data_IF_607542342906
#
_entry.id   IF_607542342906
#
_cell.length_a   1.000
_cell.length_b   1.000
_cell.length_c   1.000
_cell.angle_alpha   90.00
_cell.angle_beta   90.00
_cell.angle_gamma   90.00
#
_symmetry.space_group_name_H-M   'P 1'
#
loop_
_entity.id
_entity.type
_entity.pdbx_description
1 polymer ?
#
# COMPACT_ATOMS: atom_id res chain seq x y z
N UNK A 1 -0.65 28.51 0.05
CA UNK A 1 -0.66 27.63 0.96
C UNK A 1 0.43 26.49 1.53
N UNK A 2 1.22 26.46 1.25
CA UNK A 2 1.95 25.34 1.21
C UNK A 2 3.25 25.17 2.32
N UNK A 3 3.12 24.65 3.95
CA UNK A 3 3.94 24.54 4.79
C UNK A 3 3.68 23.49 5.52
N UNK A 4 3.51 22.72 5.03
CA UNK A 4 3.17 20.90 5.74
C UNK A 4 4.13 20.13 5.59
N UNK A 5 4.96 20.06 4.17
CA UNK A 5 5.74 18.95 3.55
C UNK A 5 7.00 18.78 4.28
N UNK A 6 7.62 20.20 4.72
CA UNK A 6 8.85 20.12 5.21
C UNK A 6 9.22 19.35 6.69
N UNK A 7 7.97 18.93 7.65
CA UNK A 7 7.90 18.57 8.97
C UNK A 7 8.40 17.59 8.91
N UNK A 8 8.02 16.11 8.59
CA UNK A 8 8.45 14.86 8.58
C UNK A 8 9.75 14.27 8.40
N UNK A 9 10.62 15.19 7.49
CA UNK A 9 11.66 15.16 6.43
C UNK A 9 13.08 15.19 7.37
N UNK A 10 12.63 16.61 8.18
CA UNK A 10 13.09 16.53 9.28
C UNK A 10 13.66 16.55 10.60
N UNK A 11 12.29 15.56 10.72
CA UNK A 11 12.49 14.59 12.38
C UNK A 11 13.04 13.80 11.69
N UNK A 12 12.76 12.52 10.49
CA UNK A 12 13.95 11.78 9.98
C UNK A 12 15.65 12.05 9.81
N UNK A 13 16.03 13.37 9.55
CA UNK A 13 17.32 13.79 9.84
C UNK A 13 17.63 13.70 11.19
N UNK A 14 16.91 13.85 11.90
CA UNK A 14 17.27 13.81 13.34
C UNK A 14 17.90 12.14 14.55
N UNK A 15 16.87 11.44 13.84
CA UNK A 15 16.53 10.25 14.29
C UNK A 15 18.55 9.44 14.33
N UNK A 16 19.19 9.46 14.99
CA UNK A 16 20.39 8.80 15.40
C UNK A 16 19.97 7.35 15.81
N UNK A 17 20.22 5.90 14.54
CA UNK A 17 19.92 4.89 15.05
C UNK A 17 21.03 4.21 16.07
N UNK A 18 19.89 3.84 16.80
CA UNK A 18 20.93 2.85 17.77
C UNK A 18 21.90 1.84 17.15
N UNK A 19 22.88 1.30 17.81
CA UNK A 19 23.69 0.59 17.24
C UNK A 19 22.50 -0.98 16.80
N UNK A 20 22.63 -1.56 15.70
CA UNK A 20 22.42 -2.17 14.91
C UNK A 20 20.65 -2.24 14.70
N UNK A 21 20.24 -0.77 14.63
CA UNK A 21 18.81 -0.36 13.73
C UNK A 21 19.18 0.21 12.64
N UNK A 22 18.42 -0.31 11.74
CA UNK A 22 18.57 0.35 10.24
C UNK A 22 17.19 1.13 9.94
N UNK A 23 17.11 2.42 9.26
CA UNK A 23 16.54 3.33 9.49
C UNK A 23 16.70 3.36 7.96
N UNK A 24 15.33 3.33 7.09
CA UNK A 24 15.53 3.94 5.48
C UNK A 24 14.20 4.76 5.21
N UNK A 25 14.42 5.77 4.72
CA UNK A 25 13.36 6.62 3.64
C UNK A 25 13.30 7.36 3.03
N UNK A 26 12.34 7.79 2.00
CA UNK A 26 12.51 7.78 0.69
C UNK A 26 11.30 8.23 0.39
N UNK A 27 11.57 8.62 -1.42
CA UNK A 27 10.22 9.67 -2.14
C UNK A 27 9.51 8.02 -2.91
N UNK A 28 8.66 8.22 -3.35
CA UNK A 28 8.07 6.93 -4.16
C UNK A 28 6.86 7.42 -5.08
N UNK A 29 7.08 6.94 -6.25
CA UNK A 29 6.06 6.95 -7.47
C UNK A 29 5.45 5.98 -7.26
N UNK A 30 3.76 6.22 -7.65
CA UNK A 30 2.95 4.88 -7.73
C UNK A 30 1.89 5.20 -9.21
N UNK A 31 1.69 3.84 -9.39
CA UNK A 31 0.61 3.56 -10.59
C UNK A 31 -0.19 2.59 -10.23
N UNK A 32 -1.63 2.76 -10.09
CA UNK A 32 -2.54 2.26 -9.72
C UNK A 32 -3.45 2.12 -10.70
N UNK A 33 -4.38 0.57 -10.54
CA UNK A 33 -5.47 0.50 -11.64
C UNK A 33 -6.11 -0.34 -10.74
N UNK A 34 -7.79 0.55 -10.39
CA UNK A 34 -9.04 0.41 -9.58
C UNK A 34 -10.09 0.38 -10.17
N UNK A 35 -10.76 -1.23 -10.05
CA UNK A 35 -11.52 -1.85 -10.70
C UNK A 35 -13.31 -2.25 -9.66
N UNK A 36 -13.87 -1.49 -9.79
CA UNK A 36 -15.49 -2.21 -9.21
C UNK A 36 -16.11 -2.82 -10.38
N UNK A 37 -16.34 -4.08 -10.02
CA UNK A 37 -16.55 -5.04 -11.24
C UNK A 37 -17.84 -5.25 -11.25
N UNK A 38 -18.95 -4.67 -10.38
CA UNK A 38 -20.64 -4.95 -10.62
C UNK A 38 -20.84 -3.49 -10.78
N UNK A 39 -20.14 -1.86 -10.61
CA UNK A 39 -20.62 -1.19 -11.21
C UNK A 39 -19.79 -0.59 -12.74
N UNK A 40 -18.86 -1.81 -13.07
CA UNK A 40 -18.30 -1.36 -14.06
C UNK A 40 -17.19 -0.14 -14.36
N UNK A 41 -16.95 0.07 -13.01
CA UNK A 41 -16.38 1.19 -12.59
C UNK A 41 -14.97 0.67 -13.14
N UNK A 42 -13.70 1.22 -13.78
CA UNK A 42 -12.28 1.09 -14.06
C UNK A 42 -11.81 2.80 -13.86
N UNK A 43 -10.59 2.84 -13.07
CA UNK A 43 -10.00 4.15 -13.03
C UNK A 43 -8.48 3.67 -12.85
N UNK A 44 -7.93 4.16 -14.13
CA UNK A 44 -6.27 4.86 -13.61
C UNK A 44 -5.71 5.79 -13.33
N UNK A 45 -4.85 5.43 -12.10
CA UNK A 45 -4.48 6.57 -11.18
C UNK A 45 -2.73 6.48 -11.45
N UNK A 46 -2.27 8.16 -10.49
CA UNK A 46 -0.82 8.04 -10.66
C UNK A 46 -0.93 8.65 -9.10
N UNK A 47 0.24 8.69 -8.40
CA UNK A 47 0.39 9.47 -7.76
C UNK A 47 2.26 9.38 -6.53
N UNK A 48 2.50 10.63 -6.66
CA UNK A 48 3.37 10.58 -5.15
C UNK A 48 3.10 10.79 -3.81
N UNK A 49 4.64 9.88 -3.57
CA UNK A 49 4.41 9.77 -1.81
C UNK A 49 5.77 9.51 -1.06
N UNK A 50 6.33 8.72 0.38
CA UNK A 50 6.87 8.60 0.64
C UNK A 50 7.23 6.71 1.53
N UNK A 51 7.96 6.88 1.99
CA UNK A 51 7.88 5.52 2.24
C UNK A 51 8.99 5.55 3.70
N UNK A 52 9.11 5.11 4.30
CA UNK A 52 9.74 4.87 6.31
C UNK A 52 9.70 3.19 6.24
N UNK A 53 11.38 2.88 6.35
CA UNK A 53 11.02 0.93 7.21
C UNK A 53 12.29 1.97 8.06
N UNK A 54 12.02 0.62 8.84
CA UNK A 54 12.94 -0.04 10.21
C UNK A 54 12.64 -0.99 10.52
N UNK A 55 14.12 -1.51 10.73
CA UNK A 55 14.46 -2.75 11.05
C UNK A 55 15.04 -2.47 12.90
N UNK A 56 14.52 -3.85 13.68
CA UNK A 56 15.64 -3.63 14.87
C UNK A 56 15.38 -5.29 15.82
N UNK A 57 16.43 -5.93 15.40
CA UNK A 57 16.17 -7.46 15.86
C UNK A 57 15.60 -8.37 14.92
N UNK A 58 14.62 -8.96 15.34
CA UNK A 58 13.81 -9.47 14.75
C UNK A 58 12.63 -8.82 13.75
N UNK A 59 12.17 -7.60 14.34
CA UNK A 59 11.01 -6.53 13.91
C UNK A 59 11.74 -5.43 13.12
N UNK A 60 10.76 -5.15 12.02
CA UNK A 60 10.62 -4.50 10.82
C UNK A 60 9.34 -3.74 11.17
N UNK A 61 9.11 -2.31 10.92
CA UNK A 61 8.07 -1.47 10.58
C UNK A 61 8.28 -1.04 9.36
N UNK A 62 7.51 -0.98 8.52
CA UNK A 62 6.62 0.16 7.32
C UNK A 62 5.75 0.88 7.19
N UNK A 63 5.98 2.07 6.66
CA UNK A 63 5.06 3.15 6.48
C UNK A 63 5.20 3.35 5.09
N UNK A 64 3.83 3.90 4.28
CA UNK A 64 3.70 4.90 2.87
C UNK A 64 2.83 5.27 3.35
N UNK A 65 2.70 6.45 2.90
CA UNK A 65 1.80 7.19 2.44
C UNK A 65 2.32 7.67 0.73
N UNK A 66 0.87 7.63 0.42
CA UNK A 66 0.55 8.41 -0.90
C UNK A 66 -0.44 9.13 -1.32
N UNK A 67 -0.43 9.94 -2.17
CA UNK A 67 -1.30 11.03 -2.61
C UNK A 67 -1.70 10.29 -4.26
N UNK A 68 -2.86 9.73 -4.78
CA UNK A 68 -2.68 9.06 -6.20
C UNK A 68 -4.28 9.92 -6.23
N UNK A 69 -3.79 10.61 -7.98
CA UNK A 69 -5.05 11.03 -8.71
C UNK A 69 -5.57 9.84 -9.74
N UNK A 70 -6.38 9.75 -9.71
CA UNK A 70 -7.21 8.52 -10.57
C UNK A 70 -8.37 9.15 -11.35
N UNK A 71 -8.30 8.87 -12.95
CA UNK A 71 -8.97 9.23 -13.95
C UNK A 71 -9.75 7.70 -14.77
N UNK A 72 -10.91 7.99 -15.17
CA UNK A 72 -11.60 7.16 -15.32
C UNK A 72 -10.70 6.95 -16.70
N UNK A 73 -11.11 5.41 -17.24
CA UNK A 73 -10.16 4.49 -18.05
C UNK A 73 -11.44 4.72 -19.00
N UNK A 74 -11.13 4.56 -20.50
CA UNK A 74 -12.32 4.71 -21.61
C UNK A 74 -13.41 3.44 -21.71
N UNK A 75 -14.37 3.60 -21.80
CA UNK A 75 -15.37 2.58 -21.44
C UNK A 75 -15.90 2.11 -20.16
N UNK A 76 -15.27 2.66 -19.18
CA UNK A 76 -15.39 2.62 -17.93
C UNK A 76 -16.79 3.71 -17.99
N UNK A 77 -17.44 2.91 -17.29
CA UNK A 77 -18.86 3.71 -16.34
C UNK A 77 -18.94 4.92 -15.38
N UNK A 78 -17.53 5.28 -15.01
CA UNK A 78 -17.10 6.38 -14.58
C UNK A 78 -17.32 7.47 -15.58
N UNK A 79 -17.46 8.89 -14.84
CA UNK A 79 -17.98 9.85 -16.09
C UNK A 79 -16.75 11.20 -15.35
N UNK A 80 -16.21 10.87 -13.88
CA UNK A 80 -15.12 12.03 -13.25
C UNK A 80 -14.19 11.31 -12.26
N UNK A 81 -12.81 12.03 -12.40
CA UNK A 81 -11.79 11.46 -11.64
C UNK A 81 -12.31 11.82 -10.65
N UNK A 82 -11.09 11.49 -9.64
CA UNK A 82 -10.67 11.45 -8.11
C UNK A 82 -9.66 11.32 -7.46
N UNK A 83 -9.18 12.40 -6.52
CA UNK A 83 -7.82 12.14 -5.53
C UNK A 83 -8.39 10.94 -4.44
N UNK A 84 -7.10 10.08 -4.57
CA UNK A 84 -6.94 9.44 -2.81
C UNK A 84 -5.80 9.38 -2.32
N UNK A 85 -5.94 9.61 -0.70
CA UNK A 85 -4.57 9.61 0.09
C UNK A 85 -4.95 8.35 0.60
N UNK A 86 -3.73 7.15 0.55
CA UNK A 86 -3.56 5.71 0.38
C UNK A 86 -2.56 5.89 1.43
N UNK A 87 -2.50 5.42 3.05
CA UNK A 87 -1.76 4.92 3.82
C UNK A 87 -1.69 3.10 4.18
N UNK A 88 -0.05 2.85 4.03
CA UNK A 88 -0.23 1.59 3.85
C UNK A 88 0.69 1.66 5.38
N UNK A 89 0.65 0.61 6.34
CA UNK A 89 1.75 0.55 7.29
C UNK A 89 1.51 -0.74 7.78
N UNK A 90 3.03 -1.43 7.86
CA UNK A 90 3.44 -2.96 8.73
C UNK A 90 3.94 -2.92 9.77
N UNK A 91 3.88 -3.79 10.95
CA UNK A 91 4.81 -4.45 11.76
C UNK A 91 4.93 -5.79 11.53
N UNK A 92 6.65 -6.34 11.20
CA UNK A 92 6.67 -7.94 11.15
C UNK A 92 7.53 -8.26 12.31
N UNK A 93 7.91 -9.45 12.13
CA UNK A 93 8.41 -10.19 13.18
C UNK A 93 8.93 -11.70 12.10
N UNK A 94 10.59 -11.67 11.85
CA UNK A 94 10.84 -12.76 11.47
C UNK A 94 10.91 -13.69 12.29
N UNK A 95 10.83 -14.81 12.01
CA UNK A 95 10.24 -16.13 12.10
C UNK A 95 11.90 -17.16 11.35
N UNK A 96 11.97 -16.69 10.67
CA UNK A 96 13.35 -17.33 9.92
C UNK A 96 14.23 -16.05 9.31
N UNK A 97 15.26 -16.80 8.65
CA UNK A 97 16.15 -15.67 7.77
C UNK A 97 15.52 -14.93 6.73
N UNK A 98 14.45 -15.61 6.12
CA UNK A 98 13.89 -15.65 5.23
C UNK A 98 12.62 -15.81 4.78
N UNK A 99 11.92 -15.47 6.11
CA UNK A 99 10.35 -15.63 6.45
C UNK A 99 9.62 -14.46 7.71
N UNK A 100 9.18 -13.59 7.30
CA UNK A 100 8.86 -13.25 8.40
C UNK A 100 6.62 -13.10 8.59
N UNK A 101 6.21 -12.95 9.61
CA UNK A 101 4.76 -13.14 10.05
C UNK A 101 4.61 -11.59 9.77
N UNK A 102 3.60 -10.82 9.44
CA UNK A 102 2.89 -9.52 9.81
C UNK A 102 1.79 -9.10 9.72
N UNK A 103 1.39 -8.06 10.50
CA UNK A 103 -0.13 -7.06 10.57
C UNK A 103 0.23 -6.08 9.83
N UNK A 104 -0.77 -5.48 9.45
CA UNK A 104 -0.33 -3.79 8.76
C UNK A 104 -2.22 -3.58 8.79
N UNK A 105 -2.00 -2.16 8.06
CA UNK A 105 -3.34 -1.76 8.00
C UNK A 105 -3.04 -0.78 6.47
N UNK A 106 -4.48 -1.01 5.80
CA UNK A 106 -4.65 -0.52 4.58
C UNK A 106 -5.50 0.81 5.16
N UNK A 107 -5.33 2.13 4.48
CA UNK A 107 -6.62 2.85 4.29
C UNK A 107 -6.23 3.77 3.31
N UNK A 108 -7.49 3.98 2.47
CA UNK A 108 -7.62 5.14 1.27
C UNK A 108 -8.97 5.45 2.25
N UNK A 109 -8.63 7.07 1.87
CA UNK A 109 -9.49 7.99 1.87
C UNK A 109 -9.18 8.70 0.60
N UNK A 110 -10.58 9.21 0.34
CA UNK A 110 -11.14 9.65 -1.18
C UNK A 110 -11.90 10.76 -0.95
N UNK A 111 -11.45 11.97 -1.86
CA UNK A 111 -12.56 13.36 -1.82
C UNK A 111 -14.07 13.09 -1.57
N UNK A 112 -14.41 13.62 -0.84
CA UNK A 112 -16.04 13.61 0.05
C UNK A 112 -17.09 13.52 -0.76
N UNK A 113 -16.75 14.06 -2.36
CA UNK A 113 -17.57 13.43 -3.81
C UNK A 113 -17.87 11.76 -3.81
N UNK A 114 -16.44 11.72 -3.79
CA UNK A 114 -16.80 9.59 -3.88
C UNK A 114 -16.57 9.19 -3.08
N UNK A 115 -16.50 9.58 -1.96
CA UNK A 115 -16.45 8.52 -0.28
C UNK A 115 -16.33 7.59 -0.18
N UNK A 116 -17.63 6.72 -0.82
CA UNK A 116 -18.44 5.79 -1.22
C UNK A 116 -17.13 4.70 -1.54
N UNK A 117 -15.76 4.82 -1.97
CA UNK A 117 -14.82 4.44 -2.47
C UNK A 117 -13.44 4.46 -1.71
N UNK A 118 -13.46 5.10 -0.02
CA UNK A 118 -12.71 5.12 0.78
C UNK A 118 -12.93 3.61 1.36
N UNK A 119 -11.74 3.28 1.71
CA UNK A 119 -11.73 1.54 2.84
C UNK A 119 -10.83 1.91 3.27
N UNK A 120 -11.49 1.11 4.22
CA UNK A 120 -10.07 0.35 5.75
C UNK A 120 -10.02 -0.84 6.09
N UNK A 121 -8.81 -1.31 5.69
CA UNK A 121 -8.71 -3.14 6.38
C UNK A 121 -7.34 -3.06 7.55
N UNK A 122 -7.82 -4.30 8.29
CA UNK A 122 -6.20 -4.58 8.92
C UNK A 122 -5.91 -6.12 7.86
N UNK A 123 -4.61 -5.73 7.73
CA UNK A 123 -3.87 -6.93 7.16
C UNK A 123 -3.07 -7.93 8.10
N UNK A 124 -2.72 -9.46 7.87
CA UNK A 124 -2.41 -10.00 8.96
C UNK A 124 -2.12 -11.19 7.72
N UNK A 125 -0.97 -11.50 7.78
CA UNK A 125 0.10 -12.90 6.99
C UNK A 125 1.37 -12.63 7.41
N UNK A 126 1.78 -12.95 5.92
CA UNK A 126 3.65 -13.17 6.06
C UNK A 126 4.06 -12.90 4.67
N UNK A 127 5.37 -12.43 4.69
CA UNK A 127 6.55 -12.01 3.94
C UNK A 127 7.28 -12.97 4.08
N UNK A 128 7.88 -13.45 2.48
CA UNK A 128 9.55 -13.99 2.70
C UNK A 128 10.22 -13.28 1.44
N UNK A 129 11.33 -13.68 1.64
CA UNK A 129 13.12 -12.67 1.01
C UNK A 129 13.93 -13.82 0.39
N UNK A 130 13.73 -13.41 -0.79
CA UNK A 130 14.91 -14.36 -1.38
C UNK A 130 16.03 -13.73 -2.24
N UNK A 131 17.22 -13.50 -1.34
CA UNK A 131 18.46 -13.00 -2.40
C UNK A 131 18.78 -13.45 -3.39
N UNK A 132 18.86 -12.32 -4.76
CA UNK A 132 19.20 -12.48 -5.86
C UNK A 132 20.59 -11.84 -6.13
N UNK A 133 21.61 -12.31 -5.57
CA UNK A 133 22.81 -10.99 -5.50
C UNK A 133 23.21 -10.48 -4.18
N UNK A 134 24.48 -9.80 -4.81
CA UNK A 134 25.00 -8.90 -3.49
C UNK A 134 24.40 -7.63 -3.32
N UNK A 135 22.91 -7.67 -2.55
CA UNK A 135 22.41 -5.86 -2.55
C UNK A 135 21.20 -5.83 -3.03
N UNK A 136 20.78 -6.89 -3.92
CA UNK A 136 19.14 -7.30 -4.10
C UNK A 136 18.64 -8.55 -4.09
N UNK A 137 17.48 -8.14 -3.56
CA UNK A 137 16.30 -8.76 -2.48
C UNK A 137 15.41 -9.17 -3.23
N UNK A 138 14.54 -10.04 -3.29
CA UNK A 138 13.49 -9.96 -3.78
C UNK A 138 12.23 -10.31 -2.83
N UNK A 139 11.19 -9.99 -2.46
CA UNK A 139 9.97 -10.05 -1.15
C UNK A 139 8.87 -10.28 -2.04
N UNK A 140 8.40 -11.81 -1.61
CA UNK A 140 6.96 -12.10 -1.99
C UNK A 140 6.28 -11.94 -0.56
N UNK A 141 4.90 -10.98 -0.58
CA UNK A 141 3.92 -10.53 0.41
C UNK A 141 2.58 -11.54 0.14
N UNK A 142 2.07 -12.08 1.13
CA UNK A 142 0.39 -12.41 1.15
C UNK A 142 -0.19 -12.10 2.12
N UNK A 143 -1.12 -11.92 2.14
CA UNK A 143 -1.95 -11.16 3.45
C UNK A 143 -3.58 -11.27 3.26
N UNK A 144 -4.19 -11.84 4.26
CA UNK A 144 -5.60 -11.81 4.60
C UNK A 144 -6.06 -10.01 4.60
N UNK A 145 -6.63 -9.82 4.17
CA UNK A 145 -7.79 -8.24 4.63
C UNK A 145 -8.74 -8.52 5.69
N UNK A 146 -8.49 -8.45 6.62
CA UNK A 146 -9.62 -9.04 7.92
C UNK A 146 -10.59 -7.42 8.00
N UNK A 147 -11.85 -7.59 7.83
CA UNK A 147 -12.85 -6.56 8.32
C UNK A 147 -12.54 -5.66 7.49
N UNK A 148 -13.00 -5.64 6.75
CA UNK A 148 -12.53 -4.07 5.65
C UNK A 148 -13.89 -3.24 5.46
N UNK A 149 -13.49 -2.57 6.07
CA UNK A 149 -14.94 -0.95 5.90
C UNK A 149 -14.50 -0.33 4.47
N UNK A 150 -15.87 -0.08 4.27
CA UNK A 150 -16.42 0.80 2.95
C UNK A 150 -16.93 1.78 3.15
N UNK A 151 -16.77 2.70 3.09
CA UNK A 151 -17.48 4.23 3.40
C UNK A 151 -19.07 3.81 2.81
N UNK A 152 -18.88 3.22 1.19
CA UNK A 152 -20.13 2.65 0.28
C UNK A 152 -20.87 1.91 1.09
N UNK A 153 -20.42 1.29 1.93
CA UNK A 153 -21.24 0.12 2.73
C UNK A 153 -21.01 -0.88 2.19
N UNK A 154 -21.39 -2.20 2.83
CA UNK A 154 -21.24 -3.53 2.83
C UNK A 154 -19.95 -4.58 3.44
N UNK A 155 -19.67 -5.63 3.05
CA UNK A 155 -18.89 -5.79 3.92
C UNK A 155 -17.98 -7.27 3.02
N UNK A 156 -16.76 -7.63 3.29
CA UNK A 156 -16.66 -8.42 2.36
C UNK A 156 -16.15 -9.79 2.98
N UNK A 157 -16.13 -10.84 2.38
CA UNK A 157 -16.34 -12.41 2.94
C UNK A 157 -14.84 -13.07 2.66
N UNK A 158 -14.11 -12.66 1.76
CA UNK A 158 -13.10 -12.86 1.51
C UNK A 158 -12.23 -11.75 0.92
N UNK A 159 -11.08 -11.48 1.52
CA UNK A 159 -10.14 -10.25 0.91
C UNK A 159 -8.75 -10.49 0.43
N UNK A 160 -8.28 -10.58 -0.09
CA UNK A 160 -6.58 -10.55 -0.33
C UNK A 160 -6.01 -9.70 -0.58
N UNK A 161 -4.49 -9.27 -0.32
CA UNK A 161 -3.30 -8.81 -0.36
C UNK A 161 -2.10 -9.20 -0.88
N UNK A 162 -1.81 -9.49 -2.01
CA UNK A 162 -0.72 -10.38 -2.53
C UNK A 162 0.60 -8.65 -3.48
N UNK A 163 1.55 -9.55 -2.99
CA UNK A 163 2.58 -8.55 -3.16
C UNK A 163 4.12 -8.95 -3.81
N UNK A 164 4.46 -8.40 -5.07
CA UNK A 164 6.31 -8.86 -4.91
C UNK A 164 7.10 -7.60 -4.66
N UNK A 165 7.68 -7.49 -4.17
CA UNK A 165 8.88 -6.20 -4.18
C UNK A 165 10.06 -6.60 -4.67
N UNK A 166 10.81 -5.51 -5.24
CA UNK A 166 12.46 -5.66 -5.25
C UNK A 166 13.15 -4.77 -4.95
N UNK A 167 13.70 -4.88 -3.61
CA UNK A 167 15.07 -4.05 -3.65
C UNK A 167 16.50 -4.01 -3.57
N UNK A 168 16.99 -3.05 -4.61
CA UNK A 168 18.30 -3.32 -4.56
C UNK A 168 19.16 -1.79 -4.01
N UNK A 169 20.41 -2.43 -3.75
CA UNK A 169 21.43 -1.72 -3.49
C UNK A 169 22.13 -0.89 -4.36
N UNK A 170 21.65 0.34 -5.08
CA UNK A 170 22.50 1.54 -5.93
C UNK A 170 23.84 1.76 -5.65
N UNK A 171 23.94 2.47 -4.36
CA UNK A 171 25.46 3.08 -4.26
C UNK A 171 25.35 3.32 -2.34
N UNK A 172 26.35 2.91 -1.92
CA UNK A 172 26.55 2.96 -0.03
C UNK A 172 25.28 2.68 0.11
N UNK A 173 24.19 3.58 0.80
CA UNK A 173 22.71 3.25 1.83
C UNK A 173 22.14 3.68 0.63
N UNK A 174 22.64 3.86 -0.35
CA UNK A 174 21.07 4.51 -1.70
C UNK A 174 20.48 3.30 -2.24
N UNK A 175 19.75 2.99 -2.05
CA UNK A 175 18.73 1.54 -2.74
C UNK A 175 17.53 2.34 -3.37
N UNK A 176 17.06 1.73 -4.82
CA UNK A 176 16.03 1.22 -5.55
C UNK A 176 15.40 0.21 -4.98
N UNK A 177 13.68 0.93 -4.96
CA UNK A 177 13.08 0.08 -4.43
C UNK A 177 11.76 -0.02 -5.89
N UNK A 178 11.43 -1.22 -6.29
CA UNK A 178 10.18 -1.71 -7.16
C UNK A 178 9.19 -2.69 -6.08
N UNK A 179 7.92 -2.00 -6.35
CA UNK A 179 6.68 -3.32 -5.76
C UNK A 179 5.85 -3.29 -6.78
N UNK A 180 5.18 -4.55 -7.02
CA UNK A 180 3.68 -4.54 -7.36
C UNK A 180 2.80 -5.27 -6.41
N UNK A 181 1.46 -4.84 -6.19
CA UNK A 181 0.72 -5.58 -5.12
C UNK A 181 -0.59 -5.29 -6.04
N UNK A 182 -1.26 -6.41 -5.58
CA UNK A 182 -2.51 -7.43 -6.33
C UNK A 182 -3.52 -7.14 -4.62
N UNK A 183 -5.06 -6.16 -4.51
CA UNK A 183 -5.55 -6.24 -3.72
C UNK A 183 -6.99 -6.55 -4.43
N UNK A 184 -7.77 -7.89 -3.72
CA UNK A 184 -9.07 -7.92 -4.04
C UNK A 184 -9.50 -8.28 -2.84
N UNK A 185 -10.93 -7.45 -2.60
CA UNK A 185 -11.64 -7.40 -1.70
C UNK A 185 -13.14 -7.88 -2.51
N UNK A 186 -13.43 -9.09 -2.02
CA UNK A 186 -15.10 -9.64 -2.58
C UNK A 186 -16.26 -8.79 -1.17
N UNK A 187 -16.27 -7.83 -1.87
CA UNK A 187 -17.60 -6.93 -1.40
C UNK A 187 -18.74 -7.31 -1.43
N UNK A 188 -19.76 -7.53 -0.96
CA UNK A 188 -20.85 -7.84 -0.68
C UNK A 188 -21.70 -6.28 -0.20
N UNK A 189 -22.92 -5.79 -1.30
CA UNK A 189 -23.11 -4.67 -0.86
C UNK A 189 -24.96 -4.77 -1.10
N UNK A 190 -25.92 -4.34 -0.55
CA UNK A 190 -27.24 -4.18 -1.12
C UNK A 190 -27.58 -3.07 -1.18
N UNK A 191 -27.33 -1.85 -2.04
CA UNK A 191 -27.87 -0.56 -2.90
C UNK A 191 -29.09 -0.86 -3.32
N UNK A 192 -30.35 -0.52 -2.24
CA UNK A 192 -31.50 -0.03 -2.02
C UNK A 192 -32.82 -1.32 -1.85
N UNK A 193 -31.71 -2.00 -0.71
CA UNK A 193 -32.89 -2.79 -0.18
C UNK A 193 -33.30 -3.82 -0.32
N UNK A 194 -33.09 -4.36 -2.02
CA UNK A 194 -33.42 -5.31 -3.07
C UNK A 194 -32.99 -6.77 -3.07
N UNK A 195 -32.02 -7.17 -1.80
CA UNK A 195 -31.04 -7.97 -1.84
C UNK A 195 -29.64 -7.82 -2.11
N UNK A 196 -28.63 -9.02 -1.60
CA UNK A 196 -27.28 -8.24 -1.70
C UNK A 196 -26.75 -8.70 -3.14
N UNK A 197 -25.89 -7.96 -3.94
CA UNK A 197 -25.24 -8.60 -4.55
C UNK A 197 -23.54 -8.39 -4.14
N UNK A 198 -23.05 -9.15 -5.54
CA UNK A 198 -21.66 -8.89 -5.34
C UNK A 198 -21.27 -8.09 -6.13
N UNK A 199 -19.97 -7.16 -5.25
CA UNK A 199 -19.23 -6.02 -5.90
C UNK A 199 -18.35 -6.10 -5.74
N UNK A 200 -17.68 -7.03 -5.91
CA UNK A 200 -15.99 -7.41 -5.77
C UNK A 200 -15.40 -5.97 -6.41
N UNK A 201 -14.16 -5.17 -5.46
CA UNK A 201 -12.87 -4.37 -5.84
C UNK A 201 -11.99 -5.05 -5.80
N UNK A 202 -11.29 -4.47 -6.94
CA UNK A 202 -10.36 -5.03 -7.27
C UNK A 202 -8.95 -3.89 -7.70
N UNK A 203 -7.87 -3.90 -6.80
CA UNK A 203 -6.79 -2.73 -7.07
C UNK A 203 -5.36 -3.73 -7.30
N UNK A 204 -4.44 -2.79 -8.37
CA UNK A 204 -3.57 -2.83 -8.47
C UNK A 204 -2.62 -1.92 -8.26
N UNK A 205 -1.05 -2.10 -7.57
CA UNK A 205 -0.42 -0.55 -7.40
C UNK A 205 0.72 -1.12 -7.50
N UNK A 206 1.53 -0.58 -8.90
CA UNK A 206 2.73 -0.52 -9.03
C UNK A 206 3.61 0.74 -8.52
N UNK A 207 4.35 0.46 -7.44
CA UNK A 207 5.71 1.77 -6.76
C UNK A 207 6.58 1.48 -7.33
N UNK A 208 7.26 2.53 -7.33
CA UNK A 208 9.26 2.90 -7.51
C UNK A 208 9.63 4.16 -6.85
N UNK A 209 10.24 3.71 -6.18
CA UNK A 209 11.07 4.30 -5.16
C UNK A 209 12.63 4.32 -4.68
N UNK A 210 12.93 5.40 -3.97
CA UNK A 210 14.18 5.52 -3.90
C UNK A 210 14.25 5.57 -2.22
N UNK A 211 15.70 4.74 -1.89
CA UNK A 211 15.14 5.03 -0.27
C UNK A 211 16.90 5.01 0.05
N UNK A 212 16.75 5.95 1.48
CA UNK A 212 18.25 6.02 1.95
C UNK A 212 18.32 5.50 3.27
N UNK A 213 19.11 4.93 3.58
CA UNK A 213 19.13 3.77 4.84
C UNK A 213 20.39 5.16 5.90
N UNK A 214 20.29 4.43 6.85
CA UNK A 214 20.97 5.47 8.14
C UNK A 214 21.20 4.84 9.05
#
# INVERSE_FOLDING_TARGET
MTRAALGPLLLALALRPAAGQLVAVGPQFVLADYREVASGLRYRGNGFGGTLWARRNRFSVEAAVVRLSFDPVAGSAADSGFTATQVDAWVAYDVAAYASIEVGVLHRSVDPEFDAQSVGAVRVGARSFYQIGPGATVVFRANYLAAPKFSGGGHAAVSLDLGLGLDVRLAGRLHGTATYAFNRMNRRTNPGGTGEIDAPIQETVARLGLALGF
#
